data_IF_028666863869
#
_entry.id   IF_028666863869
#
_cell.length_a   1.000
_cell.length_b   1.000
_cell.length_c   1.000
_cell.angle_alpha   90.00
_cell.angle_beta   90.00
_cell.angle_gamma   90.00
#
_symmetry.space_group_name_H-M   'P 1'
#
loop_
_entity.id
_entity.type
_entity.pdbx_description
1 polymer ?
#
# COMPACT_ATOMS: atom_id res chain seq x y z
N UNK A 1 -4.17 22.32 -11.61
CA UNK A 1 -5.66 22.51 -12.27
C UNK A 1 -5.64 23.86 -13.17
N UNK A 2 -5.22 25.13 -12.61
CA UNK A 2 -5.62 25.92 -13.78
C UNK A 2 -4.85 26.23 -15.22
N UNK A 3 -3.79 25.69 -15.56
CA UNK A 3 -2.70 25.71 -16.72
C UNK A 3 -4.02 24.27 -17.11
N UNK A 4 -4.75 23.61 -16.79
CA UNK A 4 -5.34 22.62 -17.67
C UNK A 4 -6.83 23.42 -17.99
N UNK A 5 -7.66 23.85 -17.23
CA UNK A 5 -8.44 24.87 -17.82
C UNK A 5 -8.25 26.03 -18.93
N UNK A 6 -7.08 26.62 -18.59
CA UNK A 6 -6.85 27.70 -19.33
C UNK A 6 -6.08 26.85 -21.03
N UNK A 7 -5.91 25.30 -20.57
CA UNK A 7 -5.78 25.00 -21.80
C UNK A 7 -6.98 24.39 -22.69
N UNK A 8 -8.06 24.67 -21.67
CA UNK A 8 -9.33 24.15 -22.38
C UNK A 8 -9.44 22.56 -22.60
N UNK A 9 -8.36 21.74 -21.50
CA UNK A 9 -8.71 20.22 -21.59
C UNK A 9 -10.27 19.78 -21.02
N UNK A 10 -10.08 18.55 -21.94
CA UNK A 10 -10.77 17.84 -21.54
C UNK A 10 -10.72 16.87 -20.44
N UNK A 11 -10.95 16.64 -19.38
CA UNK A 11 -10.76 15.43 -18.14
C UNK A 11 -11.01 14.28 -18.55
N UNK A 12 -12.53 14.06 -19.16
CA UNK A 12 -13.44 13.06 -19.10
C UNK A 12 -12.51 12.47 -20.29
N UNK A 13 -12.30 12.72 -21.38
CA UNK A 13 -11.76 12.40 -22.70
C UNK A 13 -12.61 12.34 -23.72
N UNK A 14 -12.82 10.77 -23.53
CA UNK A 14 -14.03 9.97 -24.79
C UNK A 14 -14.86 9.00 -23.97
N UNK A 15 -14.94 9.84 -22.29
CA UNK A 15 -15.90 9.10 -21.50
C UNK A 15 -17.33 10.00 -21.33
N UNK A 16 -18.60 9.34 -21.38
CA UNK A 16 -19.57 10.27 -20.88
C UNK A 16 -18.91 10.78 -19.16
N UNK A 17 -19.35 12.41 -19.27
CA UNK A 17 -18.66 13.24 -17.89
C UNK A 17 -19.10 12.72 -16.65
N UNK A 18 -19.96 12.18 -16.66
CA UNK A 18 -20.43 11.79 -15.38
C UNK A 18 -19.83 10.13 -15.13
N UNK A 19 -19.89 9.21 -16.58
CA UNK A 19 -19.03 8.40 -16.37
C UNK A 19 -17.57 8.14 -15.79
N UNK A 20 -17.12 9.04 -16.33
CA UNK A 20 -15.35 9.64 -15.63
C UNK A 20 -15.56 9.87 -14.38
N UNK A 21 -16.48 10.83 -13.82
CA UNK A 21 -16.78 11.67 -12.21
C UNK A 21 -16.71 10.30 -11.49
N UNK A 22 -17.47 9.17 -12.15
CA UNK A 22 -17.64 7.88 -11.05
C UNK A 22 -16.66 7.21 -11.05
N UNK A 23 -15.40 7.30 -11.38
CA UNK A 23 -14.03 6.61 -11.44
C UNK A 23 -13.27 7.16 -10.27
N UNK A 24 -13.61 8.59 -9.33
CA UNK A 24 -13.12 9.25 -8.81
C UNK A 24 -13.65 8.93 -7.68
N UNK A 25 -14.76 9.58 -8.11
CA UNK A 25 -15.89 9.96 -6.58
C UNK A 25 -16.97 8.87 -6.40
N UNK A 26 -17.29 8.40 -5.23
CA UNK A 26 -18.42 8.08 -4.84
C UNK A 26 -19.53 8.45 -5.10
N UNK A 27 -20.34 8.97 -6.14
CA UNK A 27 -21.03 9.77 -6.26
C UNK A 27 -22.71 9.50 -5.69
N UNK A 28 -23.18 8.46 -5.80
CA UNK A 28 -24.27 7.97 -5.34
C UNK A 28 -24.27 7.74 -3.52
N UNK A 29 -23.11 8.01 -2.74
CA UNK A 29 -22.94 8.03 -1.61
C UNK A 29 -22.77 9.49 -0.72
N UNK A 30 -22.54 10.56 -2.27
CA UNK A 30 -22.23 11.91 -1.68
C UNK A 30 -23.74 12.57 -1.96
N UNK A 31 -23.72 13.13 -0.20
CA UNK A 31 -25.11 13.84 -0.02
C UNK A 31 -25.17 14.62 -1.39
N UNK A 32 -26.40 15.44 -1.65
CA UNK A 32 -26.73 16.65 -2.76
C UNK A 32 -27.10 17.25 -1.77
N UNK A 33 -26.52 18.74 -2.40
CA UNK A 33 -26.60 20.37 -2.18
C UNK A 33 -28.03 20.68 -2.29
N UNK A 34 -29.03 19.75 -3.41
CA UNK A 34 -30.12 20.10 -3.63
C UNK A 34 -31.19 19.25 -3.17
N UNK A 35 -32.13 19.95 -2.24
CA UNK A 35 -33.16 18.83 -1.93
C UNK A 35 -34.18 18.04 -2.53
N UNK A 36 -34.08 17.96 -3.82
CA UNK A 36 -34.85 17.78 -5.16
C UNK A 36 -34.19 16.63 -5.51
N UNK A 37 -32.84 16.71 -5.32
CA UNK A 37 -32.24 14.72 -6.23
C UNK A 37 -31.60 14.11 -4.65
N UNK A 38 -31.38 12.98 -5.05
CA UNK A 38 -31.29 11.91 -3.93
C UNK A 38 -29.50 11.65 -3.72
N UNK A 39 -29.02 12.31 -4.25
CA UNK A 39 -27.28 12.20 -4.19
C UNK A 39 -27.24 13.05 -5.20
N UNK A 40 -25.37 13.03 -5.56
CA UNK A 40 -24.53 13.90 -5.93
C UNK A 40 -24.25 13.75 -7.16
N UNK A 41 -24.71 12.67 -7.77
CA UNK A 41 -25.17 11.82 -9.10
C UNK A 41 -26.22 12.79 -9.66
N UNK A 42 -27.29 12.73 -8.88
CA UNK A 42 -28.63 13.26 -9.57
C UNK A 42 -28.14 15.06 -9.69
N UNK A 43 -27.72 15.93 -8.65
CA UNK A 43 -27.09 16.71 -8.78
C UNK A 43 -26.62 17.60 -10.31
N UNK A 44 -25.31 16.82 -10.25
CA UNK A 44 -24.47 16.87 -11.56
C UNK A 44 -25.08 16.58 -12.71
N UNK A 45 -25.89 15.68 -12.78
CA UNK A 45 -26.94 15.38 -13.88
C UNK A 45 -27.68 16.31 -14.17
N UNK A 46 -28.57 17.06 -13.40
CA UNK A 46 -29.03 17.97 -13.94
C UNK A 46 -28.64 19.38 -13.94
N UNK A 47 -27.41 20.12 -12.99
CA UNK A 47 -26.89 21.23 -13.59
C UNK A 47 -26.03 20.93 -14.09
N UNK A 48 -25.08 20.17 -14.64
CA UNK A 48 -23.78 20.22 -15.72
C UNK A 48 -24.39 20.23 -17.15
N UNK A 49 -25.76 18.73 -17.17
CA UNK A 49 -25.86 18.24 -18.05
C UNK A 49 -27.33 18.55 -18.73
N UNK A 50 -28.40 18.65 -18.14
CA UNK A 50 -29.84 18.91 -18.34
C UNK A 50 -30.03 20.58 -18.33
N UNK A 51 -29.62 20.92 -17.04
CA UNK A 51 -29.77 22.38 -17.26
C UNK A 51 -28.39 23.54 -17.86
N UNK A 52 -27.28 22.93 -17.78
CA UNK A 52 -26.07 23.59 -17.97
C UNK A 52 -25.88 24.94 -16.93
N UNK A 53 -26.13 24.87 -16.02
CA UNK A 53 -26.01 25.96 -15.36
C UNK A 53 -24.59 26.01 -13.97
N UNK A 54 -24.17 24.89 -13.89
CA UNK A 54 -22.96 24.80 -13.55
C UNK A 54 -21.69 24.46 -14.66
N UNK A 55 -20.90 25.47 -14.07
CA UNK A 55 -19.92 25.18 -14.85
C UNK A 55 -18.31 24.44 -14.20
N UNK A 56 -17.43 23.96 -15.26
CA UNK A 56 -16.56 23.36 -14.58
C UNK A 56 -15.67 23.27 -13.48
N UNK A 57 -15.87 25.24 -13.55
CA UNK A 57 -14.91 25.80 -12.14
C UNK A 57 -15.94 25.23 -11.29
N UNK A 58 -17.05 25.27 -10.94
CA UNK A 58 -18.23 25.49 -9.88
C UNK A 58 -18.26 23.91 -9.24
N UNK A 59 -18.25 23.11 -10.28
CA UNK A 59 -18.07 21.51 -10.18
C UNK A 59 -16.73 21.39 -9.36
N UNK A 60 -15.88 21.72 -9.70
CA UNK A 60 -14.65 21.27 -9.21
C UNK A 60 -14.26 22.04 -7.76
N UNK A 61 -14.32 23.42 -7.83
CA UNK A 61 -13.89 23.95 -6.71
C UNK A 61 -14.81 24.50 -5.27
N UNK A 62 -16.17 24.40 -5.72
CA UNK A 62 -17.75 24.79 -5.12
C UNK A 62 -17.93 23.30 -4.55
N UNK A 63 -18.38 22.47 -5.73
CA UNK A 63 -19.30 21.84 -5.28
C UNK A 63 -18.47 20.19 -4.57
N UNK A 64 -17.11 19.94 -5.46
CA UNK A 64 -16.69 18.36 -5.15
C UNK A 64 -15.13 18.84 -4.36
N UNK A 65 -15.41 20.60 -3.59
CA UNK A 65 -13.90 21.02 -3.02
C UNK A 65 -12.66 20.48 -3.63
N UNK A 66 -12.13 20.13 -4.62
CA UNK A 66 -11.25 19.62 -5.07
C UNK A 66 -9.82 19.90 -4.61
N UNK A 67 -9.41 21.28 -3.54
CA UNK A 67 -8.52 21.84 -3.16
C UNK A 67 -7.96 21.24 -1.34
N UNK A 68 -9.71 20.54 -0.73
CA UNK A 68 -9.90 20.02 0.55
C UNK A 68 -10.10 18.41 0.58
N UNK A 69 -9.63 18.28 -1.14
CA UNK A 69 -10.06 16.51 -0.67
C UNK A 69 -8.55 16.32 -0.41
N UNK A 70 -8.76 14.70 0.50
CA UNK A 70 -7.42 14.08 0.23
C UNK A 70 -6.49 13.60 -0.80
N UNK A 71 -5.04 13.75 -0.31
CA UNK A 71 -4.07 13.86 -1.14
C UNK A 71 -4.22 12.39 -2.03
N UNK A 72 -4.50 11.80 -1.60
CA UNK A 72 -4.87 9.91 -2.45
C UNK A 72 -6.26 10.21 -3.47
N UNK A 73 -7.13 10.93 -2.84
CA UNK A 73 -8.40 11.14 -4.18
C UNK A 73 -7.62 12.01 -4.98
N UNK A 74 -6.87 13.21 -5.12
CA UNK A 74 -6.27 13.90 -5.65
C UNK A 74 -5.56 13.20 -6.75
N UNK A 75 -4.44 12.50 -6.63
CA UNK A 75 -3.92 11.52 -7.18
C UNK A 75 -4.55 10.93 -8.22
N UNK A 76 -5.33 9.91 -7.29
CA UNK A 76 -6.48 9.31 -8.61
C UNK A 76 -6.91 9.96 -9.63
N UNK A 77 -7.54 11.15 -8.99
CA UNK A 77 -8.17 11.99 -10.44
C UNK A 77 -6.75 12.33 -11.54
N UNK A 78 -6.01 12.99 -11.13
CA UNK A 78 -4.74 12.77 -12.36
C UNK A 78 -4.48 11.76 -12.77
N UNK A 79 -4.57 10.41 -11.92
CA UNK A 79 -4.49 8.69 -12.74
C UNK A 79 -5.19 9.14 -14.15
N UNK A 80 -6.85 9.58 -13.48
CA UNK A 80 -7.59 8.94 -14.33
C UNK A 80 -7.94 9.39 -15.21
N UNK A 81 -7.56 11.23 -15.33
CA UNK A 81 -7.58 12.33 -16.68
C UNK A 81 -6.68 11.62 -17.80
N UNK A 82 -5.27 10.83 -17.64
CA UNK A 82 -4.44 10.31 -18.22
C UNK A 82 -5.01 8.68 -18.47
N UNK A 83 -5.79 8.24 -18.11
CA UNK A 83 -6.03 6.36 -18.22
C UNK A 83 -6.42 6.10 -19.57
N UNK A 84 -5.79 5.19 -20.13
CA UNK A 84 -5.99 4.93 -21.74
C UNK A 84 -7.44 4.59 -21.79
N UNK A 85 -8.57 4.63 -20.91
CA UNK A 85 -10.05 4.18 -21.46
C UNK A 85 -10.50 5.74 -21.36
N UNK A 86 -9.96 6.89 -20.55
CA UNK A 86 -10.33 7.95 -20.53
C UNK A 86 -9.55 8.77 -21.99
N UNK A 87 -8.04 8.35 -22.28
CA UNK A 87 -7.51 8.96 -23.35
C UNK A 87 -6.75 8.39 -24.16
N UNK A 88 -6.93 7.36 -25.22
CA UNK A 88 -6.08 6.55 -25.93
C UNK A 88 -5.10 6.65 -26.90
N UNK A 89 -5.49 8.39 -26.89
CA UNK A 89 -3.86 9.14 -27.97
C UNK A 89 -3.16 9.14 -27.06
N UNK A 90 -2.03 8.49 -27.82
CA UNK A 90 -0.90 8.92 -27.28
C UNK A 90 0.04 10.00 -26.89
N UNK A 91 -0.19 11.43 -27.78
CA UNK A 91 0.22 12.17 -27.80
C UNK A 91 -0.58 13.27 -27.22
N UNK A 92 -1.88 12.74 -26.88
CA UNK A 92 -2.48 13.08 -25.88
C UNK A 92 -2.82 13.40 -25.07
N UNK A 93 -2.25 12.19 -24.22
CA UNK A 93 -1.79 10.80 -22.75
C UNK A 93 -0.59 11.57 -22.65
N UNK A 94 0.72 12.13 -23.78
CA UNK A 94 1.58 12.38 -23.25
C UNK A 94 1.97 13.82 -22.97
N UNK A 95 0.42 14.74 -23.24
CA UNK A 95 1.01 16.02 -23.47
C UNK A 95 0.34 16.63 -21.87
N UNK A 96 -0.88 16.01 -21.93
CA UNK A 96 -1.14 15.76 -20.06
C UNK A 96 -0.71 15.19 -19.08
N UNK A 97 0.58 14.10 -19.34
CA UNK A 97 1.33 13.87 -18.32
C UNK A 97 2.18 14.88 -18.32
N UNK A 98 2.56 15.55 -19.09
CA UNK A 98 4.20 16.48 -19.19
C UNK A 98 3.52 17.32 -18.33
N UNK A 99 2.13 17.96 -18.68
CA UNK A 99 1.61 19.10 -17.79
C UNK A 99 1.46 18.64 -15.99
N UNK A 100 0.58 17.78 -16.04
CA UNK A 100 0.51 17.15 -15.04
C UNK A 100 1.91 16.62 -13.81
N UNK A 101 3.09 16.48 -14.52
CA UNK A 101 4.14 15.74 -13.82
C UNK A 101 4.74 17.44 -13.52
N UNK A 102 4.93 18.28 -14.48
CA UNK A 102 5.66 19.53 -14.05
C UNK A 102 4.80 20.09 -12.88
N UNK A 103 3.82 20.01 -12.54
CA UNK A 103 3.14 20.51 -11.09
C UNK A 103 3.08 19.39 -9.85
N UNK A 104 2.99 17.90 -10.01
CA UNK A 104 3.24 17.08 -9.07
C UNK A 104 5.13 17.44 -8.36
N UNK A 105 5.50 17.43 -9.62
CA UNK A 105 6.69 17.49 -9.26
C UNK A 105 7.39 18.83 -8.30
N UNK A 106 6.81 19.55 -7.55
CA UNK A 106 6.73 20.70 -6.86
C UNK A 106 6.79 19.49 -5.28
N UNK A 107 5.63 18.93 -4.85
CA UNK A 107 5.62 18.34 -4.18
C UNK A 107 5.92 16.93 -3.79
N UNK A 108 6.62 16.34 -4.74
CA UNK A 108 7.62 15.19 -4.78
C UNK A 108 6.66 13.91 -5.48
N UNK A 109 5.87 14.21 -6.72
CA UNK A 109 5.04 13.33 -6.83
C UNK A 109 5.63 13.10 -8.88
N UNK A 110 5.16 12.17 -9.40
CA UNK A 110 5.02 11.76 -11.03
C UNK A 110 3.91 10.84 -10.78
N UNK A 111 3.15 11.08 -12.04
CA UNK A 111 2.54 10.09 -12.57
C UNK A 111 4.16 9.36 -13.65
N UNK A 112 3.87 7.93 -13.53
CA UNK A 112 5.20 6.94 -13.86
C UNK A 112 4.38 5.96 -14.59
N UNK A 113 4.66 5.39 -15.44
CA UNK A 113 4.44 4.36 -16.22
C UNK A 113 4.77 3.01 -15.12
N UNK A 114 2.97 1.97 -14.91
CA UNK A 114 3.18 1.00 -13.54
C UNK A 114 2.54 -0.59 -14.51
N UNK A 115 1.73 0.28 -15.45
CA UNK A 115 1.27 -0.79 -16.16
C UNK A 115 0.92 -0.75 -17.89
N UNK A 116 0.08 -1.83 -18.18
CA UNK A 116 -0.61 -1.19 -19.47
C UNK A 116 -1.97 -2.19 -19.08
N UNK A 117 -2.85 -1.57 -20.21
CA UNK A 117 -3.86 -2.31 -20.56
C UNK A 117 -3.62 -2.42 -22.66
N UNK A 118 -4.31 -3.53 -22.98
CA UNK A 118 -3.96 -3.82 -24.61
C UNK A 118 -3.10 -2.35 -25.05
N UNK A 119 -1.41 -2.54 -24.87
CA UNK A 119 -0.50 -2.25 -25.41
C UNK A 119 -0.80 -0.58 -25.06
N UNK A 120 -1.65 -0.09 -24.42
CA UNK A 120 -1.59 1.19 -23.76
C UNK A 120 -1.10 1.50 -22.68
N UNK A 121 -0.43 2.46 -22.38
CA UNK A 121 0.43 2.65 -21.01
C UNK A 121 -0.64 2.94 -19.94
N UNK A 122 -0.79 2.73 -18.39
CA UNK A 122 -1.26 2.91 -17.30
C UNK A 122 -0.53 3.75 -16.30
N UNK A 123 -0.67 4.87 -15.92
CA UNK A 123 -0.04 5.53 -15.09
C UNK A 123 -0.33 5.77 -13.72
N UNK A 124 0.45 5.75 -12.82
CA UNK A 124 0.38 5.74 -11.31
C UNK A 124 1.19 6.90 -10.65
N UNK A 125 0.81 7.43 -9.86
CA UNK A 125 1.36 8.54 -9.01
C UNK A 125 2.40 8.14 -8.47
N UNK A 126 3.19 8.42 -7.93
CA UNK A 126 4.24 7.97 -7.29
C UNK A 126 5.32 8.75 -6.66
N UNK A 127 5.43 8.97 -5.53
CA UNK A 127 5.87 9.98 -4.65
C UNK A 127 7.74 9.64 -4.75
N UNK A 128 8.44 10.20 -5.39
CA UNK A 128 9.60 10.22 -5.79
C UNK A 128 10.46 10.90 -4.95
N UNK A 129 10.00 11.51 -3.67
CA UNK A 129 10.62 12.17 -2.71
C UNK A 129 11.06 11.30 -1.43
N UNK A 130 9.75 10.83 -0.92
CA UNK A 130 9.48 10.15 -0.04
C UNK A 130 9.60 8.39 -0.74
N UNK A 131 9.45 7.89 0.91
CA UNK A 131 9.06 6.26 0.15
C UNK A 131 10.50 5.91 0.36
N UNK A 132 10.70 3.99 -0.03
CA UNK A 132 12.03 3.85 -0.12
C UNK A 132 12.39 3.36 -1.63
N UNK A 133 13.52 3.96 -2.11
CA UNK A 133 14.13 4.30 -3.53
C UNK A 133 14.01 2.73 -3.55
N UNK A 134 13.61 2.60 -5.28
CA UNK A 134 13.58 1.50 -5.95
C UNK A 134 12.77 0.72 -5.81
N UNK A 135 12.39 0.08 -7.10
CA UNK A 135 10.79 -1.08 -6.99
C UNK A 135 11.16 -2.94 -6.11
N UNK A 136 10.05 -2.92 -5.83
CA UNK A 136 10.37 -4.31 -4.73
C UNK A 136 10.83 -5.24 -5.38
N UNK A 137 11.77 -5.71 -6.01
CA UNK A 137 12.52 -7.34 -6.59
C UNK A 137 11.79 -8.54 -6.16
N UNK A 138 11.61 -8.50 -4.65
CA UNK A 138 11.61 -9.93 -4.06
C UNK A 138 10.61 -9.56 -2.55
N UNK A 139 9.74 -10.43 -2.54
CA UNK A 139 8.52 -10.33 -1.15
C UNK A 139 8.76 -11.57 -0.66
N UNK A 140 9.77 -12.37 0.20
CA UNK A 140 9.65 -13.56 1.22
C UNK A 140 9.20 -13.24 2.22
N UNK A 141 8.49 -13.97 2.81
CA UNK A 141 7.60 -13.59 4.21
C UNK A 141 6.95 -14.71 4.71
N UNK A 142 6.35 -14.84 5.78
CA UNK A 142 5.35 -15.74 6.61
C UNK A 142 6.62 -16.93 6.47
N UNK A 143 7.49 -16.83 7.15
CA UNK A 143 8.74 -17.77 7.50
C UNK A 143 8.25 -18.74 8.98
N UNK A 144 7.83 -19.63 8.53
CA UNK A 144 7.17 -20.70 9.96
C UNK A 144 8.39 -21.60 10.30
N UNK A 145 9.62 -22.08 9.68
CA UNK A 145 10.41 -22.60 10.48
C UNK A 145 12.26 -22.20 10.03
N UNK A 146 12.45 -22.93 9.17
CA UNK A 146 14.26 -23.12 8.99
C UNK A 146 14.15 -21.79 8.10
N UNK A 147 15.34 -21.10 8.02
CA UNK A 147 15.68 -19.69 7.30
C UNK A 147 15.97 -20.17 6.37
N UNK A 148 15.14 -19.69 5.11
CA UNK A 148 15.44 -19.95 3.22
C UNK A 148 17.04 -20.12 2.72
N UNK A 149 17.48 -20.85 2.44
CA UNK A 149 18.80 -20.44 1.70
C UNK A 149 19.04 -20.21 0.67
N UNK A 150 19.32 -18.54 0.37
CA UNK A 150 18.88 -17.90 -1.22
C UNK A 150 20.15 -17.57 -1.80
N UNK A 151 20.36 -17.97 -3.33
CA UNK A 151 21.35 -17.90 -4.07
C UNK A 151 21.36 -16.70 -5.21
N UNK A 152 22.08 -15.51 -5.26
CA UNK A 152 21.85 -15.37 -6.42
C UNK A 152 21.96 -15.97 -7.95
N UNK A 153 21.03 -16.07 -9.09
CA UNK A 153 21.50 -17.06 -9.99
C UNK A 153 21.80 -16.24 -10.95
N UNK A 154 21.55 -14.91 -11.41
CA UNK A 154 21.97 -14.02 -11.77
C UNK A 154 22.36 -12.09 -11.20
N UNK A 155 23.35 -12.16 -11.15
CA UNK A 155 23.96 -10.75 -10.15
C UNK A 155 23.57 -9.70 -10.91
N UNK A 156 23.36 -9.85 -12.01
CA UNK A 156 23.12 -8.54 -13.13
C UNK A 156 21.64 -7.86 -13.32
N UNK A 157 20.96 -9.25 -13.22
CA UNK A 157 19.24 -8.62 -13.15
C UNK A 157 18.86 -8.95 -11.45
N UNK A 158 19.82 -9.68 -10.79
CA UNK A 158 19.54 -9.54 -9.04
C UNK A 158 18.53 -10.74 -9.23
N UNK A 159 18.23 -12.16 -9.75
CA UNK A 159 17.56 -13.05 -10.25
C UNK A 159 18.01 -13.88 -8.95
N UNK A 160 17.20 -14.19 -7.94
CA UNK A 160 17.73 -15.12 -6.69
C UNK A 160 16.64 -16.54 -6.64
N UNK A 161 17.13 -17.56 -5.87
CA UNK A 161 16.09 -18.54 -5.87
C UNK A 161 16.86 -19.26 -4.48
N UNK A 162 15.59 -19.53 -4.10
CA UNK A 162 16.06 -20.33 -2.69
C UNK A 162 15.69 -21.65 -3.15
N UNK A 163 17.43 -22.51 -2.50
CA UNK A 163 18.05 -23.77 -2.87
C UNK A 163 17.24 -24.56 -1.55
N UNK A 164 17.65 -24.06 -0.23
CA UNK A 164 17.01 -24.96 0.45
C UNK A 164 16.03 -24.05 1.43
N UNK A 165 14.78 -25.03 2.44
CA UNK A 165 13.80 -24.33 3.53
C UNK A 165 12.97 -23.52 2.75
N UNK A 166 12.47 -23.47 1.39
CA UNK A 166 11.16 -22.98 0.90
C UNK A 166 10.62 -23.29 1.33
N UNK A 167 9.99 -24.59 1.17
CA UNK A 167 8.69 -24.91 2.37
C UNK A 167 8.44 -24.04 3.69
N UNK A 168 8.94 -23.07 4.25
CA UNK A 168 8.80 -22.21 5.16
C UNK A 168 8.74 -21.35 5.13
N UNK A 169 8.92 -20.27 3.72
CA UNK A 169 8.09 -18.86 3.50
C UNK A 169 7.47 -19.29 2.20
N UNK A 170 6.74 -18.00 2.31
CA UNK A 170 6.17 -17.76 0.72
C UNK A 170 6.55 -16.70 -0.14
N UNK A 171 6.86 -16.84 -0.99
CA UNK A 171 7.72 -15.76 -1.75
C UNK A 171 6.45 -15.38 -3.01
N UNK A 172 6.19 -14.06 -3.04
CA UNK A 172 5.02 -13.43 -3.97
C UNK A 172 6.31 -13.06 -5.07
N UNK A 173 5.54 -13.26 -6.39
CA UNK A 173 5.96 -14.18 -7.94
C UNK A 173 5.35 -12.55 -8.74
N UNK A 174 4.70 -11.94 -8.01
CA UNK A 174 3.19 -10.97 -8.90
C UNK A 174 4.14 -9.57 -8.75
N UNK A 175 4.29 -8.75 -9.67
CA UNK A 175 4.00 -7.36 -9.50
C UNK A 175 3.05 -6.94 -8.34
N UNK A 176 4.00 -5.45 -7.64
CA UNK A 176 2.92 -4.81 -6.45
C UNK A 176 2.32 -4.16 -7.24
N UNK A 177 0.68 -3.71 -7.01
CA UNK A 177 0.11 -2.38 -7.52
C UNK A 177 0.46 -1.40 -6.77
N UNK A 178 0.37 -0.33 -8.01
CA UNK A 178 0.32 1.11 -7.28
C UNK A 178 -1.01 1.67 -6.53
N UNK A 179 -1.79 0.77 -6.18
CA UNK A 179 -2.83 0.67 -5.22
C UNK A 179 -2.11 0.49 -3.90
N UNK A 180 -0.87 -0.15 -3.93
CA UNK A 180 -0.50 -1.13 -2.49
C UNK A 180 -0.84 -2.19 -3.04
N UNK A 181 -0.71 -3.22 -2.35
CA UNK A 181 -0.81 -4.94 -2.43
C UNK A 181 -1.97 -5.02 -1.37
N UNK A 182 -3.01 -5.40 -1.74
CA UNK A 182 -4.14 -5.06 -1.19
C UNK A 182 -4.47 -6.96 -0.44
N UNK A 183 -5.34 -7.36 0.39
CA UNK A 183 -5.58 -8.17 0.93
C UNK A 183 -6.33 -9.28 -0.28
N UNK A 184 -7.17 -8.85 -1.02
CA UNK A 184 -7.81 -9.36 -2.72
C UNK A 184 -6.69 -9.57 -3.34
N UNK A 185 -5.50 -9.04 -3.44
CA UNK A 185 -4.70 -9.63 -4.49
C UNK A 185 -3.74 -10.38 -4.09
N UNK A 186 -3.16 -10.81 -2.41
CA UNK A 186 -2.74 -11.67 -1.87
C UNK A 186 -3.41 -13.16 -1.76
N UNK A 187 -4.81 -12.83 -2.08
CA UNK A 187 -5.63 -14.11 -1.93
C UNK A 187 -5.58 -14.53 -2.97
N UNK A 188 -6.14 -14.17 -4.22
CA UNK A 188 -5.96 -14.74 -5.59
C UNK A 188 -4.49 -14.76 -5.89
N UNK A 189 -3.32 -14.54 -5.85
CA UNK A 189 -2.08 -14.94 -5.73
C UNK A 189 -2.04 -16.21 -4.82
N UNK A 190 -2.59 -16.55 -3.49
CA UNK A 190 -2.78 -17.52 -2.66
C UNK A 190 -3.35 -19.11 -3.38
N UNK A 191 -4.72 -18.20 -4.15
CA UNK A 191 -5.79 -19.15 -4.85
C UNK A 191 -5.23 -20.22 -6.01
N UNK A 192 -4.38 -18.95 -7.06
CA UNK A 192 -4.04 -19.46 -8.27
C UNK A 192 -2.43 -20.24 -7.89
N UNK A 193 -1.28 -20.27 -6.80
CA UNK A 193 -0.43 -20.73 -6.56
C UNK A 193 -1.07 -22.11 -5.96
N UNK A 194 -1.78 -22.44 -5.05
CA UNK A 194 -2.46 -24.04 -4.12
C UNK A 194 -3.96 -24.18 -5.32
N UNK A 195 -3.77 -23.76 -6.29
CA UNK A 195 -5.10 -24.69 -7.19
C UNK A 195 -6.50 -24.62 -6.38
N UNK A 196 -6.88 -23.30 -5.84
CA UNK A 196 -8.12 -23.30 -5.19
C UNK A 196 -9.27 -22.59 -6.02
N UNK A 197 -10.00 -22.87 -6.39
CA UNK A 197 -11.24 -22.47 -7.01
C UNK A 197 -12.02 -21.41 -6.30
N UNK A 198 -12.36 -22.10 -4.87
CA UNK A 198 -13.01 -20.90 -3.90
C UNK A 198 -12.40 -19.89 -3.52
N UNK A 199 -13.10 -19.08 -3.73
CA UNK A 199 -12.57 -17.52 -3.01
C UNK A 199 -12.24 -17.80 -1.62
N UNK A 200 -13.22 -17.54 -0.98
CA UNK A 200 -13.48 -18.23 0.69
C UNK A 200 -12.66 -19.17 1.37
N UNK A 201 -12.52 -20.26 0.47
CA UNK A 201 -11.81 -20.76 0.91
C UNK A 201 -10.06 -21.04 0.95
N UNK A 202 -10.02 -19.80 0.05
CA UNK A 202 -8.31 -19.15 -0.04
C UNK A 202 -8.27 -18.07 0.62
N UNK A 203 -9.16 -17.38 1.02
CA UNK A 203 -9.11 -16.41 2.21
C UNK A 203 -8.82 -17.26 3.36
N UNK A 204 -9.56 -18.43 4.13
CA UNK A 204 -9.17 -18.99 5.62
C UNK A 204 -7.98 -19.84 5.20
N UNK A 205 -7.31 -20.18 4.32
CA UNK A 205 -6.04 -21.36 3.85
C UNK A 205 -4.79 -20.12 3.98
N UNK A 206 -5.26 -19.05 3.68
CA UNK A 206 -4.47 -17.56 3.11
C UNK A 206 -4.19 -17.21 5.01
N UNK A 207 -5.06 -16.54 5.47
CA UNK A 207 -4.79 -16.19 6.99
C UNK A 207 -4.47 -17.40 7.76
N UNK A 208 -4.61 -18.46 7.89
CA UNK A 208 -4.29 -19.37 8.78
C UNK A 208 -2.75 -19.83 8.42
N UNK A 209 -2.24 -19.42 7.37
CA UNK A 209 -0.64 -19.96 7.02
C UNK A 209 -0.12 -18.83 7.14
N UNK A 210 -0.47 -17.45 7.08
CA UNK A 210 0.19 -16.29 7.59
C UNK A 210 0.17 -15.92 9.17
N UNK A 211 -1.11 -16.93 9.81
CA UNK A 211 -0.96 -16.63 11.50
C UNK A 211 0.05 -17.62 11.95
N UNK A 212 0.20 -18.85 11.78
CA UNK A 212 0.88 -19.66 12.00
C UNK A 212 2.55 -19.37 11.67
N UNK A 213 2.70 -18.66 10.80
CA UNK A 213 4.41 -17.94 11.01
C UNK A 213 4.15 -16.77 12.62
N UNK A 214 3.31 -16.59 13.11
CA UNK A 214 3.55 -15.03 14.08
C UNK A 214 3.61 -16.37 15.57
N UNK A 215 4.99 -15.75 15.99
CA UNK A 215 5.73 -16.17 16.86
C UNK A 215 5.15 -16.07 18.74
N UNK A 216 4.74 -15.20 18.66
CA UNK A 216 4.52 -14.32 20.12
C UNK A 216 2.55 -14.00 20.00
N UNK A 217 2.03 -14.07 21.31
CA UNK A 217 0.71 -13.81 21.44
C UNK A 217 0.33 -12.59 21.20
N UNK A 218 1.14 -11.55 21.63
CA UNK A 218 1.35 -10.15 20.89
C UNK A 218 0.94 -9.55 19.27
N UNK A 219 1.79 -10.35 18.61
CA UNK A 219 1.34 -10.53 17.02
C UNK A 219 0.76 -11.10 16.85
N UNK A 220 0.13 -11.96 17.61
CA UNK A 220 -1.49 -12.82 16.74
C UNK A 220 -2.24 -11.74 17.09
N UNK A 221 -2.30 -11.16 18.47
CA UNK A 221 -3.48 -10.07 18.95
C UNK A 221 -3.07 -9.41 17.63
N UNK A 222 -2.57 -8.44 17.19
CA UNK A 222 -2.21 -7.47 16.13
C UNK A 222 -2.88 -8.00 14.95
N UNK A 223 -2.09 -8.78 14.63
CA UNK A 223 -2.80 -9.62 13.35
C UNK A 223 -4.45 -9.73 13.38
N UNK A 224 -5.12 -10.84 14.19
CA UNK A 224 -6.54 -10.82 14.18
C UNK A 224 -7.27 -9.68 14.61
N UNK A 225 -6.59 -8.62 15.26
CA UNK A 225 -7.57 -7.48 15.36
C UNK A 225 -7.74 -7.11 13.97
N UNK A 226 -6.24 -6.83 13.24
CA UNK A 226 -6.51 -6.16 11.81
C UNK A 226 -7.49 -6.63 11.65
N UNK A 227 -6.84 -8.02 11.24
CA UNK A 227 -8.28 -8.59 10.43
C UNK A 227 -9.90 -8.72 10.75
N UNK A 228 -10.06 -8.59 12.12
CA UNK A 228 -11.56 -8.54 12.31
C UNK A 228 -12.03 -6.73 12.03
N UNK A 229 -10.98 -5.78 12.44
CA UNK A 229 -11.70 -4.65 12.04
C UNK A 229 -11.94 -4.22 10.60
N UNK A 230 -11.30 -5.31 9.53
CA UNK A 230 -11.63 -4.92 7.95
C UNK A 230 -12.57 -6.00 7.25
N UNK A 231 -12.83 -7.19 8.27
CA UNK A 231 -13.86 -8.41 8.18
C UNK A 231 -14.59 -7.84 6.86
N UNK A 232 -15.85 -6.68 6.81
CA UNK A 232 -16.72 -6.43 6.19
C UNK A 232 -15.88 -6.07 5.16
N UNK A 233 -15.25 -5.52 5.17
CA UNK A 233 -14.52 -4.76 3.36
C UNK A 233 -14.57 -5.47 2.13
N UNK A 234 -14.46 -6.84 2.38
CA UNK A 234 -14.62 -7.36 1.29
C UNK A 234 -13.20 -7.72 0.48
N UNK A 235 -12.17 -7.60 1.52
CA UNK A 235 -10.89 -7.67 1.02
C UNK A 235 -10.19 -6.59 -0.13
N UNK A 236 -10.96 -5.46 -0.04
CA UNK A 236 -10.83 -3.94 -0.29
C UNK A 236 -9.74 -3.04 0.83
N UNK A 237 -8.73 -3.67 1.21
CA UNK A 237 -8.12 -3.40 2.84
C UNK A 237 -6.79 -3.63 2.23
N UNK A 238 -5.53 -3.27 2.55
CA UNK A 238 -3.97 -3.29 2.52
C UNK A 238 -3.90 -4.68 2.88
N UNK A 239 -3.02 -5.64 2.32
CA UNK A 239 -2.15 -6.76 2.94
C UNK A 239 -1.77 -6.25 4.30
N UNK A 240 -1.35 -7.04 5.76
CA UNK A 240 -0.77 -7.08 6.50
C UNK A 240 0.23 -8.39 6.70
N UNK A 241 1.59 -7.96 5.90
CA UNK A 241 2.43 -9.13 5.44
C UNK A 241 3.00 -9.70 6.79
N UNK A 242 3.14 -10.82 7.72
CA UNK A 242 3.76 -11.14 8.38
C UNK A 242 5.27 -11.64 8.23
N UNK A 243 5.86 -11.52 9.17
CA UNK A 243 7.64 -12.33 9.23
C UNK A 243 7.95 -11.90 7.87
N UNK A 244 8.52 -10.72 7.38
CA UNK A 244 8.86 -10.34 6.10
C UNK A 244 10.56 -10.43 5.98
N UNK A 245 11.32 -11.00 5.09
CA UNK A 245 13.06 -10.61 5.16
C UNK A 245 12.93 -9.39 4.39
N UNK A 246 13.81 -8.48 4.95
CA UNK A 246 14.32 -7.89 4.78
C UNK A 246 15.91 -7.59 4.36
N UNK A 247 16.56 -8.00 4.89
CA UNK A 247 18.21 -8.72 5.14
C UNK A 247 18.40 -9.61 5.15
N UNK A 248 19.35 -9.93 4.11
CA UNK A 248 19.47 -11.11 4.02
C UNK A 248 21.04 -11.79 4.21
N UNK A 249 21.66 -12.27 5.24
CA UNK A 249 22.77 -12.51 5.16
C UNK A 249 22.76 -14.09 4.91
N UNK A 250 23.99 -14.50 3.59
CA UNK A 250 24.22 -15.78 3.11
C UNK A 250 24.87 -16.64 4.14
N UNK A 251 25.91 -16.19 4.82
CA UNK A 251 26.87 -16.53 5.38
C UNK A 251 26.18 -17.06 7.03
N UNK A 252 26.83 -18.16 7.50
CA UNK A 252 26.03 -18.41 9.17
C UNK A 252 26.93 -18.21 9.61
N UNK A 253 26.89 -17.67 11.07
CA UNK A 253 27.05 -17.21 12.00
C UNK A 253 28.42 -17.81 12.23
N UNK A 254 29.01 -19.10 11.49
CA UNK A 254 30.42 -20.11 12.13
C UNK A 254 31.30 -19.59 10.93
N UNK A 255 30.32 -19.51 9.58
CA UNK A 255 31.31 -18.84 8.97
C UNK A 255 31.99 -17.16 8.66
N UNK A 256 30.94 -16.35 9.71
CA UNK A 256 31.21 -14.95 9.96
C UNK A 256 32.01 -15.38 11.65
N UNK A 257 32.84 -15.96 11.92
CA UNK A 257 33.29 -16.22 13.15
C UNK A 257 32.47 -15.30 14.37
N UNK A 258 31.49 -15.43 14.46
CA UNK A 258 30.26 -14.39 15.30
C UNK A 258 30.43 -13.75 14.99
N UNK A 259 31.08 -12.62 13.83
CA UNK A 259 30.38 -11.48 13.46
C UNK A 259 29.21 -10.99 13.20
N UNK A 260 28.24 -10.32 13.68
CA UNK A 260 26.75 -10.02 13.13
C UNK A 260 26.94 -8.75 12.53
N UNK A 261 26.87 -9.07 11.09
CA UNK A 261 27.21 -8.18 9.65
C UNK A 261 25.23 -7.64 9.31
N UNK A 262 24.52 -8.37 9.91
CA UNK A 262 22.85 -8.01 10.11
C UNK A 262 22.21 -8.46 11.10
N UNK A 263 21.85 -7.35 11.81
CA UNK A 263 21.36 -7.54 12.61
C UNK A 263 19.32 -7.78 12.85
N UNK A 264 19.26 -6.76 11.82
CA UNK A 264 17.52 -7.16 11.65
C UNK A 264 17.30 -7.65 10.29
N UNK A 265 17.48 -9.12 10.34
CA UNK A 265 16.76 -10.15 9.10
C UNK A 265 15.30 -9.78 8.43
N UNK A 266 14.56 -9.96 9.43
CA UNK A 266 13.04 -9.76 9.33
C UNK A 266 12.95 -8.67 10.14
N UNK A 267 11.27 -8.12 9.50
CA UNK A 267 10.45 -7.48 10.08
C UNK A 267 9.06 -8.51 10.42
N UNK A 268 8.82 -7.42 11.74
CA UNK A 268 7.26 -8.20 11.71
C UNK A 268 6.32 -8.38 10.99
N UNK A 269 5.78 -7.05 10.83
CA UNK A 269 4.68 -7.00 9.35
C UNK A 269 5.39 -5.88 8.25
N UNK A 270 4.57 -6.03 7.31
CA UNK A 270 4.91 -5.08 5.96
C UNK A 270 3.51 -4.92 5.87
N UNK A 271 3.17 -3.91 5.29
CA UNK A 271 2.21 -2.76 4.52
C UNK A 271 2.39 -2.47 3.52
N UNK A 272 2.66 -2.31 1.89
CA UNK A 272 2.73 -2.03 0.78
C UNK A 272 1.57 -1.12 0.58
N UNK A 273 1.28 0.11 0.46
CA UNK A 273 0.42 1.12 0.62
C UNK A 273 0.83 1.60 -0.92
N UNK A 274 -0.16 2.49 -1.46
CA UNK A 274 -0.33 3.54 -2.51
C UNK A 274 1.10 4.62 -2.23
N UNK A 275 0.96 5.25 -3.58
CA UNK A 275 2.13 6.21 -4.03
C UNK A 275 3.34 5.80 -3.09
N UNK A 276 4.18 4.30 -3.09
CA UNK A 276 5.13 4.31 -2.63
C UNK A 276 5.43 3.86 -1.07
N UNK A 277 4.28 3.75 -0.58
CA UNK A 277 4.44 4.21 0.94
C UNK A 277 4.61 2.75 2.30
N UNK A 278 5.63 2.47 2.38
CA UNK A 278 5.91 1.37 2.80
C UNK A 278 6.01 1.14 4.44
N UNK A 279 4.83 0.58 4.83
CA UNK A 279 4.79 0.84 6.65
C UNK A 279 5.55 -0.45 7.48
N UNK A 280 6.28 -0.34 8.02
CA UNK A 280 6.88 -1.39 9.09
C UNK A 280 6.10 -1.72 10.51
N UNK A 281 5.77 -2.26 10.98
CA UNK A 281 5.27 -2.86 12.19
C UNK A 281 6.01 -3.63 13.24
N UNK A 282 6.30 -3.33 14.58
CA UNK A 282 7.32 -3.84 15.03
C UNK A 282 6.21 -4.62 16.38
N UNK A 283 6.29 -5.85 17.13
CA UNK A 283 5.74 -5.91 18.41
C UNK A 283 7.07 -5.89 19.12
N UNK A 284 7.19 -5.14 19.99
CA UNK A 284 8.37 -4.75 20.87
C UNK A 284 7.72 -5.43 22.29
N UNK A 285 8.97 -7.10 22.58
CA UNK A 285 8.90 -8.04 23.66
C UNK A 285 9.63 -7.27 24.12
N UNK A 286 9.98 -8.28 25.56
CA UNK A 286 11.10 -7.84 26.42
C UNK A 286 12.82 -8.01 26.01
N UNK A 287 12.43 -9.23 25.10
CA UNK A 287 13.61 -9.35 24.32
C UNK A 287 14.55 -8.53 23.46
N UNK A 288 13.89 -7.73 22.91
CA UNK A 288 14.35 -6.36 22.42
C UNK A 288 15.07 -5.16 22.84
N UNK A 289 14.76 -4.95 24.63
CA UNK A 289 15.34 -3.79 25.15
C UNK A 289 15.86 -4.84 26.57
N UNK A 290 15.79 -6.10 27.17
CA UNK A 290 16.44 -6.93 27.84
C UNK A 290 17.30 -8.16 27.45
N UNK A 291 18.03 -8.00 28.80
CA UNK A 291 18.97 -9.30 28.64
C UNK A 291 18.51 -9.80 30.16
N UNK A 292 17.16 -11.07 29.47
CA UNK A 292 16.88 -11.92 30.84
C UNK A 292 15.78 -10.56 31.20
N UNK A 293 15.99 -10.56 32.28
CA UNK A 293 15.07 -10.00 32.83
C UNK A 293 15.28 -8.30 33.61
N UNK A 294 17.05 -8.14 33.10
CA UNK A 294 17.19 -6.93 33.70
C UNK A 294 17.64 -6.12 32.04
N UNK A 295 16.90 -5.05 32.11
CA UNK A 295 16.79 -4.43 30.93
C UNK A 295 18.27 -3.42 30.35
N UNK A 296 18.63 -3.68 29.15
CA UNK A 296 20.09 -3.23 28.08
C UNK A 296 19.92 -2.15 27.46
N UNK A 297 20.62 -1.05 28.03
CA UNK A 297 20.85 0.55 27.52
C UNK A 297 21.48 0.26 26.04
N UNK A 298 22.29 -1.11 25.66
CA UNK A 298 22.72 -1.40 24.83
C UNK A 298 21.32 -1.68 23.12
N UNK A 299 20.84 -2.94 23.99
CA UNK A 299 20.00 -3.28 23.08
C UNK A 299 18.73 -2.06 22.56
N UNK A 300 18.11 -1.83 23.90
CA UNK A 300 17.73 -0.10 23.45
C UNK A 300 18.62 0.40 22.36
N UNK A 301 19.51 0.76 22.85
CA UNK A 301 20.10 1.76 21.54
C UNK A 301 20.33 1.10 20.75
N UNK A 302 20.52 0.13 20.19
CA UNK A 302 20.29 -0.71 18.84
C UNK A 302 18.70 -0.70 18.16
N UNK A 303 18.17 -1.07 18.92
CA UNK A 303 16.87 -0.71 18.43
C UNK A 303 16.27 0.71 17.90
N UNK A 304 16.70 1.21 18.75
CA UNK A 304 16.38 2.66 18.30
C UNK A 304 17.17 3.35 16.95
N UNK A 305 18.17 2.78 16.87
CA UNK A 305 19.24 3.04 15.79
C UNK A 305 18.44 2.11 14.40
N UNK A 306 18.13 0.87 14.21
CA UNK A 306 17.38 0.29 13.76
C UNK A 306 15.96 1.01 12.93
N UNK A 307 15.55 1.37 13.90
CA UNK A 307 14.32 2.43 13.79
C UNK A 307 14.27 3.45 12.65
N UNK A 308 15.72 4.16 13.09
CA UNK A 308 16.11 5.61 12.06
C UNK A 308 16.62 5.21 11.16
N UNK A 309 17.46 3.80 11.19
CA UNK A 309 17.88 3.64 9.82
C UNK A 309 16.98 3.13 8.46
N UNK A 310 15.56 2.28 9.28
CA UNK A 310 14.30 2.25 8.14
C UNK A 310 13.89 3.79 8.10
N UNK A 311 13.58 4.28 8.29
CA UNK A 311 13.40 5.62 8.50
C UNK A 311 14.00 6.84 7.83
N UNK A 312 15.30 6.43 7.62
CA UNK A 312 15.90 7.31 7.06
C UNK A 312 16.15 6.55 5.29
N UNK A 313 15.87 5.75 5.22
CA UNK A 313 15.80 5.16 4.15
C UNK A 313 14.23 4.67 3.23
N UNK A 314 13.39 5.99 4.15
CA UNK A 314 11.96 6.08 3.52
C UNK A 314 10.74 5.03 4.09
N UNK A 315 10.77 4.12 4.91
CA UNK A 315 10.34 3.76 5.76
C UNK A 315 9.23 4.05 6.83
N UNK A 316 7.77 4.25 6.80
CA UNK A 316 7.30 4.58 7.91
C UNK A 316 7.23 3.51 8.98
N UNK A 317 7.96 3.90 10.22
CA UNK A 317 7.66 2.56 11.43
C UNK A 317 6.98 2.75 12.62
N UNK A 318 6.47 2.09 12.74
CA UNK A 318 5.57 2.14 13.99
C UNK A 318 6.03 0.77 15.08
N UNK A 319 5.73 1.37 16.14
CA UNK A 319 6.08 0.35 17.35
C UNK A 319 5.18 -0.07 18.40
N UNK A 320 4.67 -1.32 18.40
CA UNK A 320 3.41 -1.81 19.77
C UNK A 320 4.88 -2.48 20.51
N UNK A 321 4.25 -1.58 22.09
CA UNK A 321 4.73 -2.16 23.04
C UNK A 321 4.18 -3.49 23.18
N UNK A 322 5.09 -4.81 23.65
CA UNK A 322 4.26 -6.14 23.93
C UNK A 322 3.14 -6.36 24.96
N UNK A 323 3.33 -5.19 25.94
CA UNK A 323 2.61 -4.61 27.16
C UNK A 323 1.35 -4.38 26.47
N UNK A 324 1.79 -3.17 25.92
CA UNK A 324 0.33 -2.59 25.26
C UNK A 324 -0.90 -3.76 24.85
N UNK A 325 -0.47 -4.41 24.31
CA UNK A 325 -0.85 -5.73 23.46
C UNK A 325 -1.23 -6.61 24.27
N UNK A 326 -0.97 -7.00 25.82
CA UNK A 326 -1.68 -8.26 26.60
C UNK A 326 -2.52 -7.35 28.04
N UNK A 327 -3.32 -6.43 27.67
CA UNK A 327 -3.92 -5.70 28.46
C UNK A 327 -5.46 -5.50 27.80
N UNK A 328 -6.31 -5.69 28.71
CA UNK A 328 -7.77 -5.95 28.18
C UNK A 328 -7.99 -5.03 26.74
N UNK A 329 -7.44 -3.49 26.68
CA UNK A 329 -7.43 -2.47 25.62
C UNK A 329 -6.67 -2.87 24.72
N UNK A 330 -5.87 -4.19 24.36
CA UNK A 330 -4.79 -3.96 23.19
C UNK A 330 -5.69 -3.98 22.07
N UNK A 331 -6.79 -4.89 21.67
CA UNK A 331 -7.58 -5.12 20.48
C UNK A 331 -8.01 -3.62 20.16
N UNK A 332 -8.61 -3.15 21.30
CA UNK A 332 -9.26 -1.44 20.59
C UNK A 332 -8.13 -0.61 20.16
N UNK A 333 -6.89 -0.70 20.94
CA UNK A 333 -5.80 -0.01 20.86
C UNK A 333 -4.95 -0.33 19.24
N UNK A 334 -5.38 -1.26 18.63
CA UNK A 334 -4.81 -1.89 17.21
C UNK A 334 -5.47 -1.64 16.37
N UNK A 335 -7.25 -1.89 16.59
CA UNK A 335 -8.65 -1.18 15.83
C UNK A 335 -8.41 0.55 15.72
N UNK A 336 -8.04 1.24 16.77
CA UNK A 336 -7.98 3.13 16.76
C UNK A 336 -7.07 3.02 15.68
N UNK A 337 -5.54 2.65 16.39
CA UNK A 337 -4.45 2.96 15.43
C UNK A 337 -4.70 2.45 13.48
N UNK A 338 -4.89 1.93 13.18
CA UNK A 338 -5.09 1.30 12.08
C UNK A 338 -6.15 2.30 11.32
N UNK A 339 -7.27 2.58 12.13
CA UNK A 339 -8.25 3.42 11.35
C UNK A 339 -7.54 5.27 11.38
N UNK A 340 -6.42 5.07 12.12
CA UNK A 340 -5.60 6.55 12.19
C UNK A 340 -4.63 6.52 10.83
N UNK A 341 -4.12 5.12 11.07
CA UNK A 341 -2.94 4.62 9.95
C UNK A 341 -4.06 4.96 8.03
N UNK A 342 -4.88 4.39 8.02
CA UNK A 342 -5.62 4.42 7.21
C UNK A 342 -6.32 6.03 6.15
N UNK A 343 -6.82 6.56 7.85
CA UNK A 343 -6.93 7.76 7.35
C UNK A 343 -5.67 9.11 6.69
N UNK A 344 -4.41 8.22 7.28
CA UNK A 344 -3.21 9.26 6.65
C UNK A 344 -2.97 9.11 5.53
N UNK A 345 -2.85 7.84 5.34
CA UNK A 345 -2.07 7.21 3.91
C UNK A 345 -3.25 6.89 3.02
N UNK A 346 -4.51 6.02 3.40
CA UNK A 346 -5.11 6.01 2.05
C UNK A 346 -6.44 6.59 1.97
N UNK A 347 -7.25 7.51 3.27
CA UNK A 347 -8.11 8.48 2.89
C UNK A 347 -7.89 9.24 2.41
#
# INVERSE_FOLDING_TARGET
MDELFLMHFAFEGRLEFITFLKRIWPLKDMKSTDYRYKDAEGDIRQHMVNNSDWDESFLYFEYLKIETIPDQMFLQFMEQISHPLVRNDREEQSKCLEVVNRHLAGDGYKLQEVDSISGYPIYGAINFKSGPKGNIKNLIFSADGYKPEIVITDSLENNIEIVKNGEYCLVYDKPIPVSGLMWRDLVKWWAEREGIEDYKEAQKGLFRRLNKSLGSEPEKLLFKSYFKAFRDADGNFPALIPQVYLHYDPYTMKQLRGEIRVRRQRMDFLMLLPSNIRVVLEVDGKQHYSEGDKSSPKLYSEMVSEDRNLKLKGYEVFRFGGYELTVESGEATIIEFFAQLMRRFIA
#
